data_IF_122479905896
#
_entry.id   IF_122479905896
#
_cell.length_a   1.000
_cell.length_b   1.000
_cell.length_c   1.000
_cell.angle_alpha   90.00
_cell.angle_beta   90.00
_cell.angle_gamma   90.00
#
_symmetry.space_group_name_H-M   'P 1'
#
loop_
_entity.id
_entity.type
_entity.pdbx_description
1 polymer ?
#
# COMPACT_ATOMS: atom_id res chain seq x y z
N UNK A 1 -17.82 -7.21 0.57
CA UNK A 1 -16.16 -7.44 1.06
C UNK A 1 -15.73 -8.35 -0.42
N UNK A 2 -16.18 -8.78 -1.14
CA UNK A 2 -15.49 -9.33 -2.59
C UNK A 2 -15.46 -8.10 -3.44
N UNK A 3 -16.48 -7.46 -3.48
CA UNK A 3 -16.20 -5.73 -4.28
C UNK A 3 -15.18 -5.10 -3.69
N UNK A 4 -14.87 -5.32 -2.18
CA UNK A 4 -13.89 -4.18 -1.38
C UNK A 4 -12.60 -5.17 -2.43
N UNK A 5 -12.30 -6.13 -2.37
CA UNK A 5 -11.15 -6.93 -2.30
C UNK A 5 -10.71 -7.14 -3.82
N UNK A 6 -12.27 -6.90 -4.60
CA UNK A 6 -12.04 -6.45 -6.24
C UNK A 6 -11.61 -5.14 -6.53
N UNK A 7 -11.83 -4.25 -5.80
CA UNK A 7 -11.86 -2.76 -6.27
C UNK A 7 -10.22 -2.45 -5.62
N UNK A 8 -9.86 -3.52 -4.18
CA UNK A 8 -8.94 -2.97 -4.03
C UNK A 8 -7.21 -3.62 -5.42
N UNK A 9 -7.85 -4.94 -5.35
CA UNK A 9 -7.07 -5.98 -6.47
C UNK A 9 -6.90 -4.92 -7.85
N UNK A 10 -7.65 -4.65 -8.22
CA UNK A 10 -7.82 -3.65 -9.32
C UNK A 10 -6.90 -2.15 -8.97
N UNK A 11 -6.86 -1.57 -8.40
CA UNK A 11 -6.07 -0.08 -7.93
C UNK A 11 -4.62 -0.95 -7.33
N UNK A 12 -4.48 -1.77 -6.50
CA UNK A 12 -2.74 -2.34 -6.51
C UNK A 12 -2.70 -3.19 -7.36
N UNK A 13 -2.91 -3.78 -8.59
CA UNK A 13 -2.53 -4.10 -9.93
C UNK A 13 -1.98 -3.39 -10.72
N UNK A 14 -2.73 -2.49 -10.89
CA UNK A 14 -2.55 -0.96 -11.75
C UNK A 14 -1.63 -0.64 -11.28
N UNK A 15 -1.70 0.13 -10.20
CA UNK A 15 -0.22 0.96 -9.29
C UNK A 15 0.79 -0.01 -9.52
N UNK A 16 1.22 -1.24 -9.37
CA UNK A 16 2.55 -1.94 -9.36
C UNK A 16 2.92 -2.36 -10.53
N UNK A 17 2.00 -2.23 -11.89
CA UNK A 17 2.51 -2.27 -12.79
C UNK A 17 2.94 -1.00 -13.73
N UNK A 18 2.45 0.03 -13.18
CA UNK A 18 3.03 1.17 -13.38
C UNK A 18 4.17 1.37 -12.92
N UNK A 19 4.19 1.25 -11.26
CA UNK A 19 5.74 1.73 -10.67
C UNK A 19 6.57 0.93 -11.02
N UNK A 20 6.46 -0.79 -11.63
CA UNK A 20 7.51 -1.38 -12.24
C UNK A 20 7.97 -1.55 -13.69
N UNK A 21 7.08 -0.54 -14.60
CA UNK A 21 7.05 0.28 -15.77
C UNK A 21 7.77 1.47 -15.29
N UNK A 22 7.55 2.48 -15.02
CA UNK A 22 8.36 3.55 -14.28
C UNK A 22 9.57 3.90 -14.00
N UNK A 23 10.16 2.29 -12.91
CA UNK A 23 11.22 1.85 -12.41
C UNK A 23 12.01 1.48 -13.28
N UNK A 24 11.65 0.54 -14.51
CA UNK A 24 12.40 0.33 -15.53
C UNK A 24 12.60 0.71 -16.69
N UNK A 25 11.81 2.51 -16.78
CA UNK A 25 12.45 3.07 -17.53
C UNK A 25 13.05 4.76 -17.06
N UNK A 26 13.08 4.47 -15.86
CA UNK A 26 13.55 5.72 -15.01
C UNK A 26 13.10 6.93 -15.15
N UNK A 27 11.79 6.44 -15.25
CA UNK A 27 10.81 7.73 -15.34
C UNK A 27 9.52 7.75 -14.60
N UNK A 28 9.68 8.37 -13.15
CA UNK A 28 8.29 8.69 -12.37
C UNK A 28 6.99 9.12 -13.33
N UNK A 29 6.08 8.98 -12.83
CA UNK A 29 5.10 9.32 -13.62
C UNK A 29 4.05 10.04 -12.65
N UNK A 30 3.80 11.12 -12.30
CA UNK A 30 3.01 11.36 -11.22
C UNK A 30 3.19 11.65 -10.02
N UNK A 31 2.68 10.52 -9.02
CA UNK A 31 2.37 10.23 -7.77
C UNK A 31 3.07 8.74 -7.78
N UNK A 32 3.57 8.14 -9.02
CA UNK A 32 3.43 6.71 -8.93
C UNK A 32 5.55 6.76 -9.19
N UNK A 33 6.50 6.49 -8.37
CA UNK A 33 7.96 6.71 -8.71
C UNK A 33 8.80 5.51 -9.42
N UNK A 34 9.22 5.99 -9.84
CA UNK A 34 10.34 5.03 -10.53
C UNK A 34 10.71 3.98 -9.61
N UNK A 35 9.97 2.84 -9.03
CA UNK A 35 10.82 2.08 -8.17
C UNK A 35 9.68 0.73 -8.07
N UNK A 36 10.91 -0.60 -9.22
CA UNK A 36 10.67 -1.51 -9.33
C UNK A 36 10.28 -2.64 -7.90
N UNK A 37 10.23 -2.36 -6.72
CA UNK A 37 10.36 -3.14 -5.58
C UNK A 37 9.19 -2.57 -4.81
N UNK A 38 9.05 -1.14 -4.82
CA UNK A 38 7.64 -0.65 -4.37
C UNK A 38 6.20 -1.78 -5.12
N UNK A 39 6.61 -1.41 -6.46
CA UNK A 39 5.96 -2.30 -7.80
C UNK A 39 5.49 -3.61 -7.65
N UNK A 40 6.89 -4.15 -7.09
CA UNK A 40 6.59 -5.97 -7.19
C UNK A 40 5.85 -6.25 -5.40
N UNK A 41 6.13 -5.11 -4.55
CA UNK A 41 5.29 -5.27 -2.99
C UNK A 41 3.88 -5.04 -3.38
N UNK A 42 3.68 -4.04 -4.28
CA UNK A 42 2.10 -3.96 -5.03
C UNK A 42 1.10 -4.98 -5.38
N UNK A 43 2.42 -5.62 -6.24
CA UNK A 43 1.75 -6.61 -7.21
C UNK A 43 1.30 -7.91 -6.33
N UNK A 44 2.17 -8.13 -4.98
CA UNK A 44 2.15 -9.08 -4.16
C UNK A 44 0.92 -8.76 -3.33
N UNK A 45 0.94 -7.55 -2.52
CA UNK A 45 -0.94 -7.24 -2.12
C UNK A 45 -1.63 -7.79 -3.06
N UNK A 46 -2.18 -7.07 -4.11
CA UNK A 46 -2.83 -7.05 -4.97
C UNK A 46 -3.30 -8.73 -5.43
N UNK A 47 -1.87 -10.05 -5.78
CA UNK A 47 -2.53 -11.39 -5.93
C UNK A 47 -3.08 -11.65 -4.38
N UNK A 48 -2.75 -11.28 -3.43
CA UNK A 48 -3.86 -11.58 -2.04
C UNK A 48 -5.05 -11.17 -2.33
N UNK A 49 -5.46 -9.99 -2.30
CA UNK A 49 -6.94 -9.69 -2.61
C UNK A 49 -7.34 -10.34 -4.27
N UNK A 50 -6.67 -10.42 -5.03
CA UNK A 50 -7.21 -11.60 -6.44
C UNK A 50 -7.89 -12.98 -5.51
N UNK A 51 -7.08 -13.60 -4.52
CA UNK A 51 -7.14 -14.85 -4.14
C UNK A 51 -8.12 -14.62 -3.46
N UNK A 52 -8.33 -13.88 -2.54
CA UNK A 52 -9.57 -13.31 -1.56
C UNK A 52 -11.13 -13.56 -2.79
N UNK A 53 -11.14 -13.12 -3.37
CA UNK A 53 -12.23 -13.00 -4.90
C UNK A 53 -12.93 -14.83 -4.80
N UNK A 54 -11.83 -15.58 -5.67
CA UNK A 54 -12.12 -17.03 -5.51
C UNK A 54 -11.78 -18.21 -4.55
N UNK A 55 -11.54 -17.84 -2.99
CA UNK A 55 -11.50 -18.46 -2.27
C UNK A 55 -12.98 -18.41 -1.65
N UNK A 56 -13.63 -19.60 -0.80
CA UNK A 56 -14.47 -19.56 0.21
C UNK A 56 -14.16 -18.69 1.75
N UNK A 57 -12.71 -18.60 1.72
CA UNK A 57 -12.51 -17.77 3.08
C UNK A 57 -11.82 -16.33 2.40
N UNK A 58 -12.73 -15.45 1.97
CA UNK A 58 -12.37 -14.42 1.17
C UNK A 58 -12.33 -13.06 2.06
N UNK A 59 -12.77 -13.14 3.25
CA UNK A 59 -12.60 -12.30 4.48
C UNK A 59 -11.14 -12.30 4.86
N UNK A 60 -10.77 -13.36 5.10
CA UNK A 60 -9.28 -13.35 5.65
C UNK A 60 -8.48 -13.59 4.83
N UNK A 61 -8.58 -13.15 3.33
CA UNK A 61 -7.65 -12.76 2.42
C UNK A 61 -7.87 -11.19 2.47
N UNK A 62 -8.74 -10.66 2.48
CA UNK A 62 -9.10 -9.39 2.20
C UNK A 62 -8.78 -8.77 3.83
N UNK A 63 -8.74 -8.78 5.07
CA UNK A 63 -8.42 -8.60 5.99
C UNK A 63 -6.50 -8.47 5.86
N UNK A 64 -6.35 -9.91 5.47
CA UNK A 64 -4.46 -10.02 5.26
C UNK A 64 -4.03 -8.91 4.55
N UNK A 65 -4.39 -8.72 3.04
CA UNK A 65 -4.01 -7.94 2.21
C UNK A 65 -4.28 -6.00 2.60
N UNK A 66 -5.43 -5.73 3.62
CA UNK A 66 -5.47 -4.69 4.21
C UNK A 66 -4.30 -4.06 5.29
N UNK A 67 -3.71 -5.63 5.81
CA UNK A 67 -2.81 -5.29 6.68
C UNK A 67 -1.88 -4.93 5.85
N UNK A 68 -1.03 -5.81 5.08
CA UNK A 68 0.13 -5.72 4.10
C UNK A 68 0.23 -4.19 3.54
N UNK A 69 -1.05 -3.93 2.68
CA UNK A 69 -1.22 -2.50 2.22
C UNK A 69 -1.29 -1.59 3.42
N UNK A 70 -1.72 -1.54 4.70
CA UNK A 70 -1.94 -0.63 6.06
C UNK A 70 -0.15 -0.38 6.20
N UNK A 71 0.38 -1.54 6.48
CA UNK A 71 2.00 -1.54 7.03
C UNK A 71 3.14 -0.86 5.79
N UNK A 72 2.10 -1.20 4.35
CA UNK A 72 3.27 -0.67 3.50
C UNK A 72 3.22 0.87 3.17
N UNK A 73 2.04 1.36 3.35
CA UNK A 73 1.36 2.94 3.56
C UNK A 73 2.22 3.53 4.45
N UNK A 74 1.90 2.80 6.12
CA UNK A 74 2.57 3.74 6.94
C UNK A 74 3.87 3.48 6.81
N UNK A 75 4.99 2.50 6.21
CA UNK A 75 6.11 3.00 6.00
C UNK A 75 6.66 3.90 4.98
N UNK A 76 5.65 4.43 3.93
CA UNK A 76 6.40 5.10 3.18
C UNK A 76 6.19 6.89 3.57
N UNK A 77 5.34 6.63 4.58
CA UNK A 77 5.11 7.97 5.42
C UNK A 77 6.28 8.23 6.73
N UNK A 78 6.68 6.79 7.39
CA UNK A 78 7.61 7.21 8.02
C UNK A 78 9.16 7.59 7.08
N UNK A 79 9.11 7.07 5.93
CA UNK A 79 10.22 7.20 5.24
C UNK A 79 10.48 8.78 4.36
N UNK A 80 9.14 9.47 4.13
CA UNK A 80 9.27 10.66 4.06
C UNK A 80 9.25 11.56 5.26
N UNK A 81 8.52 11.12 6.09
CA UNK A 81 9.11 12.11 7.40
C UNK A 81 10.65 11.77 8.20
N UNK A 82 11.31 10.93 7.76
CA UNK A 82 13.00 10.69 7.64
C UNK A 82 13.43 11.07 7.19
N UNK A 83 12.80 11.56 5.56
CA UNK A 83 13.53 12.54 4.93
C UNK A 83 13.56 14.18 4.80
N UNK A 84 12.40 14.32 5.20
CA UNK A 84 11.51 15.61 6.09
C UNK A 84 12.45 16.22 7.29
N UNK A 85 12.99 15.01 8.28
CA UNK A 85 13.99 15.13 9.36
C UNK A 85 15.38 15.56 8.75
N UNK A 86 15.65 14.47 8.16
CA UNK A 86 17.10 14.57 7.53
C UNK A 86 17.28 15.94 6.49
N UNK A 87 16.45 16.32 5.95
CA UNK A 87 16.56 17.83 5.36
C UNK A 87 16.53 19.41 6.67
N UNK A 88 15.95 18.96 7.94
CA UNK A 88 16.00 19.97 8.79
C UNK A 88 17.75 19.99 9.36
N UNK A 89 17.84 18.71 9.50
CA UNK A 89 19.33 18.80 10.52
C UNK A 89 20.62 18.92 9.39
N UNK A 90 20.47 19.20 8.00
CA UNK A 90 21.29 19.34 6.84
C UNK A 90 21.10 20.98 6.67
N UNK A 91 19.79 21.41 6.74
CA UNK A 91 19.36 22.97 6.26
C UNK A 91 19.23 22.77 5.17
N UNK A 92 18.48 22.16 4.62
CA UNK A 92 18.77 21.51 2.72
C UNK A 92 17.06 21.72 2.84
N UNK A 93 16.73 22.37 1.69
CA UNK A 93 15.01 22.87 1.34
C UNK A 93 14.53 21.26 1.31
N UNK A 94 13.33 21.03 2.42
CA UNK A 94 12.35 20.08 1.89
C UNK A 94 10.86 20.14 1.34
N UNK A 95 10.92 19.64 -0.27
CA UNK A 95 9.63 19.76 -0.63
C UNK A 95 8.89 18.30 -0.73
N UNK A 96 7.48 18.52 -0.06
CA UNK A 96 6.91 17.51 0.72
C UNK A 96 6.08 16.15 -0.76
N UNK A 97 5.75 17.41 -1.69
CA UNK A 97 5.62 16.67 -3.13
C UNK A 97 6.10 15.93 -3.68
N UNK A 98 7.47 16.30 -3.38
CA UNK A 98 8.54 15.16 -4.26
C UNK A 98 9.11 13.89 -3.62
N UNK A 99 8.78 14.05 -2.41
CA UNK A 99 8.58 12.38 -1.50
C UNK A 99 6.94 11.74 -1.38
N UNK A 100 6.05 12.83 -2.16
CA UNK A 100 4.54 12.01 -1.58
C UNK A 100 4.05 11.04 -2.36
N UNK A 101 4.08 9.51 -2.09
CA UNK A 101 3.77 8.48 -2.94
C UNK A 101 2.45 7.99 -3.00
N UNK A 102 1.71 7.94 -3.86
CA UNK A 102 0.51 7.30 -4.14
C UNK A 102 -0.16 5.74 -2.98
N UNK A 103 0.97 5.47 -2.72
CA UNK A 103 0.70 4.22 -1.29
C UNK A 103 0.57 4.82 0.00
N UNK A 104 0.85 6.00 0.21
CA UNK A 104 0.14 7.12 1.24
C UNK A 104 -0.59 6.85 1.28
N UNK A 105 -1.67 7.20 -0.15
CA UNK A 105 -3.11 7.72 -0.07
C UNK A 105 -3.73 6.75 -0.34
N UNK A 106 -3.31 5.15 -0.51
CA UNK A 106 -4.33 4.14 -0.70
C UNK A 106 -4.12 3.46 1.17
N UNK A 107 -3.55 4.43 1.89
CA UNK A 107 -3.76 3.91 3.54
C UNK A 107 -5.30 4.21 3.88
N UNK A 108 -6.35 5.08 3.50
CA UNK A 108 -7.64 4.98 4.01
C UNK A 108 -8.47 3.63 3.38
N UNK A 109 -7.86 3.15 2.29
CA UNK A 109 -8.58 1.98 1.63
C UNK A 109 -7.86 0.73 2.71
N UNK A 110 -7.05 0.87 3.21
CA UNK A 110 -6.30 -0.55 4.03
C UNK A 110 -7.06 -0.80 5.61
N UNK A 111 -7.99 0.71 5.87
CA UNK A 111 -8.28 0.74 7.22
C UNK A 111 -9.75 -0.16 7.28
N UNK A 112 -10.30 -0.31 6.60
CA UNK A 112 -11.71 -1.03 6.81
C UNK A 112 -11.39 -2.64 6.97
N UNK A 113 -10.68 -3.39 6.37
CA UNK A 113 -10.17 -4.87 6.55
C UNK A 113 -9.27 -4.83 8.17
N UNK A 114 -8.31 -3.66 8.20
CA UNK A 114 -7.67 -4.44 9.19
C UNK A 114 -8.37 -3.86 10.48
N UNK A 115 -9.55 -3.07 10.76
CA UNK A 115 -10.65 -2.54 11.58
C UNK A 115 -11.02 -3.62 11.87
N UNK A 116 -11.47 -4.43 10.84
CA UNK A 116 -12.24 -5.95 11.43
C UNK A 116 -11.78 -6.52 11.47
N UNK A 117 -10.19 -7.35 11.46
CA UNK A 117 -9.61 -7.91 11.78
C UNK A 117 -9.11 -7.75 13.67
N UNK A 118 -9.16 -6.46 13.67
CA UNK A 118 -8.51 -5.65 14.90
C UNK A 118 -9.85 -6.31 16.18
N UNK A 119 -11.72 -6.16 15.36
CA UNK A 119 -12.50 -6.44 16.00
C UNK A 119 -12.77 -8.08 16.48
N UNK A 120 -12.63 -8.94 15.14
CA UNK A 120 -12.94 -10.55 15.50
C UNK A 120 -11.59 -10.98 16.01
N UNK A 121 -10.40 -10.17 16.01
CA UNK A 121 -9.30 -11.14 17.31
C UNK A 121 -10.05 -10.71 19.07
N UNK A 122 -10.74 -9.28 18.79
CA UNK A 122 -11.58 -8.98 19.92
C UNK A 122 -12.50 -10.19 20.36
N UNK A 123 -12.97 -10.89 19.91
CA UNK A 123 -14.15 -12.05 20.24
C UNK A 123 -13.43 -13.30 20.46
N UNK A 124 -12.46 -13.45 19.87
CA UNK A 124 -11.93 -14.97 20.33
C UNK A 124 -11.80 -15.42 21.45
N UNK A 125 -11.74 -16.26 22.51
CA UNK A 125 -11.72 -16.45 23.76
C UNK A 125 -10.06 -16.82 23.69
N UNK A 126 -9.59 -16.55 25.00
CA UNK A 126 -8.40 -15.82 25.27
C UNK A 126 -7.65 -17.36 25.27
#
# INVERSE_FOLDING_TARGET
MKLSSAVLFIITLVIGIIEILSGLSGNAIALIPSDVFGGLVMLTISAVFLRGLTHREHYAFYEFGSIMLLTFSILYILVMLANGLDAVIVGEEWNIIDDLRIEMILLPLAIPGTSRLIKERRELPP
#
